data_IF_672094082634
#
_entry.id   IF_672094082634
#
_cell.length_a   1.000
_cell.length_b   1.000
_cell.length_c   1.000
_cell.angle_alpha   90.00
_cell.angle_beta   90.00
_cell.angle_gamma   90.00
#
_symmetry.space_group_name_H-M   'P 1'
#
loop_
_entity.id
_entity.type
_entity.pdbx_description
1 polymer ?
#
# COMPACT_ATOMS: atom_id res chain seq x y z
N UNK A 1 18.72 -36.26 -12.89
CA UNK A 1 17.41 -36.12 -13.43
C UNK A 1 16.54 -34.89 -11.96
N UNK A 2 16.25 -33.61 -12.14
CA UNK A 2 15.66 -32.84 -11.18
C UNK A 2 14.17 -33.56 -11.07
N UNK A 3 13.52 -33.76 -9.87
CA UNK A 3 12.48 -34.10 -9.86
C UNK A 3 11.29 -32.79 -9.91
N UNK A 4 10.42 -33.07 -9.71
CA UNK A 4 9.08 -32.52 -9.53
C UNK A 4 9.28 -31.44 -8.14
N UNK A 5 9.37 -31.93 -7.09
CA UNK A 5 9.80 -31.76 -6.30
C UNK A 5 10.86 -30.25 -6.01
N UNK A 6 12.29 -30.92 -6.33
CA UNK A 6 13.26 -29.58 -6.66
C UNK A 6 12.81 -28.69 -7.10
N UNK A 7 12.08 -29.03 -8.43
CA UNK A 7 11.57 -27.76 -8.96
C UNK A 7 10.82 -26.69 -8.32
N UNK A 8 9.66 -27.01 -7.74
CA UNK A 8 8.64 -26.56 -6.97
C UNK A 8 9.18 -25.62 -5.44
N UNK A 9 10.26 -26.21 -5.03
CA UNK A 9 11.20 -25.57 -3.96
C UNK A 9 12.16 -24.37 -4.65
N UNK A 10 12.23 -24.61 -5.89
CA UNK A 10 13.29 -23.69 -6.64
C UNK A 10 12.14 -21.97 -7.12
N UNK A 11 11.08 -22.58 -7.13
CA UNK A 11 10.62 -21.97 -7.89
C UNK A 11 9.68 -21.12 -6.44
N UNK A 12 9.68 -21.42 -5.13
CA UNK A 12 9.26 -21.03 -4.06
C UNK A 12 10.44 -19.73 -3.66
N UNK A 13 11.59 -20.14 -3.39
CA UNK A 13 12.71 -19.62 -3.32
C UNK A 13 12.78 -18.82 -4.40
N UNK A 14 12.85 -18.40 -5.58
CA UNK A 14 13.03 -17.44 -6.27
C UNK A 14 11.62 -16.63 -6.86
N UNK A 15 10.46 -17.15 -6.10
CA UNK A 15 9.24 -16.05 -5.71
C UNK A 15 9.49 -15.33 -4.41
N UNK A 16 10.10 -15.89 -3.16
CA UNK A 16 10.25 -15.25 -2.45
C UNK A 16 11.51 -13.97 -2.50
N UNK A 17 12.54 -14.38 -2.76
CA UNK A 17 13.69 -13.25 -3.30
C UNK A 17 13.31 -12.93 -4.16
N UNK A 18 11.91 -12.48 -5.25
CA UNK A 18 11.52 -11.30 -6.00
C UNK A 18 10.48 -10.73 -5.11
N UNK A 19 9.97 -11.48 -4.45
CA UNK A 19 9.12 -10.85 -3.57
C UNK A 19 10.19 -9.77 -2.61
N UNK A 20 10.83 -10.04 -1.88
CA UNK A 20 12.01 -9.42 -1.08
C UNK A 20 12.32 -7.71 -1.89
N UNK A 21 13.12 -8.41 -2.68
CA UNK A 21 13.68 -6.96 -3.53
C UNK A 21 12.18 -6.35 -4.39
N UNK A 22 10.88 -6.77 -4.61
CA UNK A 22 9.82 -5.71 -4.51
C UNK A 22 9.33 -5.19 -3.45
N UNK A 23 9.45 -5.78 -2.68
CA UNK A 23 9.68 -4.80 -1.00
C UNK A 23 10.66 -3.75 -1.33
N UNK A 24 11.64 -3.85 -1.28
CA UNK A 24 12.68 -3.26 -0.96
C UNK A 24 12.95 -1.86 -2.30
N UNK A 25 12.34 -2.34 -3.40
CA UNK A 25 12.46 -1.07 -4.47
C UNK A 25 11.06 -0.65 -4.35
N UNK A 26 10.15 -0.77 -3.88
CA UNK A 26 8.38 -0.32 -3.95
C UNK A 26 8.94 0.74 -2.75
N UNK A 27 9.30 0.19 -1.41
CA UNK A 27 9.80 1.54 0.12
C UNK A 27 10.44 2.37 -0.79
N UNK A 28 11.64 2.12 -1.62
CA UNK A 28 12.49 3.22 -1.86
C UNK A 28 11.98 3.87 -3.25
N UNK A 29 11.02 3.43 -3.96
CA UNK A 29 10.74 4.50 -5.17
C UNK A 29 9.42 5.21 -4.71
N UNK A 30 8.30 4.72 -3.12
CA UNK A 30 7.69 5.69 -2.68
C UNK A 30 8.43 6.80 -1.72
N UNK A 31 9.80 6.68 -1.01
CA UNK A 31 10.44 7.70 -0.74
C UNK A 31 10.67 8.59 -1.33
N UNK A 32 11.42 7.90 -2.72
CA UNK A 32 11.98 8.87 -3.60
C UNK A 32 10.86 10.22 -4.02
N UNK A 33 10.06 9.46 -4.32
CA UNK A 33 8.52 10.54 -4.89
C UNK A 33 8.18 11.02 -3.58
N UNK A 34 8.08 10.97 -2.85
CA UNK A 34 7.76 11.76 -1.83
C UNK A 34 8.92 13.09 -1.35
N UNK A 35 9.69 12.83 -1.72
CA UNK A 35 11.13 13.96 -1.77
C UNK A 35 11.23 14.69 -2.52
N UNK A 36 10.49 14.15 -3.55
CA UNK A 36 10.33 15.00 -5.24
C UNK A 36 9.40 15.82 -4.86
N UNK A 37 8.18 15.46 -4.34
CA UNK A 37 7.29 16.33 -4.37
C UNK A 37 7.10 17.34 -2.96
N UNK A 38 8.02 16.85 -2.43
CA UNK A 38 8.06 18.01 -0.93
C UNK A 38 7.16 17.37 -0.03
N UNK A 39 6.42 16.28 -0.21
CA UNK A 39 5.58 15.41 1.14
C UNK A 39 6.28 14.88 2.32
N UNK A 40 6.14 14.65 3.34
CA UNK A 40 6.60 13.83 4.38
C UNK A 40 6.22 12.37 4.39
N UNK A 41 5.06 12.25 4.08
CA UNK A 41 4.31 10.85 4.09
C UNK A 41 3.44 10.78 2.93
N UNK A 42 3.29 9.46 2.64
CA UNK A 42 2.05 9.20 2.02
C UNK A 42 1.07 7.72 2.80
N UNK A 43 -0.04 7.86 2.21
CA UNK A 43 -0.70 6.81 3.46
C UNK A 43 -2.29 6.49 2.58
N UNK A 44 -2.45 5.12 2.60
CA UNK A 44 -3.91 4.19 1.83
C UNK A 44 -4.77 3.12 2.63
N UNK A 45 -5.96 3.01 2.28
CA UNK A 45 -6.51 1.82 3.12
C UNK A 45 -6.17 0.55 1.47
N UNK A 46 -6.03 -0.07 2.24
CA UNK A 46 -6.29 -1.57 1.24
C UNK A 46 -6.89 -2.88 2.36
N UNK A 47 -7.60 -2.83 1.28
CA UNK A 47 -8.95 -4.15 2.26
C UNK A 47 -9.68 -4.53 0.74
N UNK A 48 -10.03 -6.00 1.05
CA UNK A 48 -11.15 -7.20 0.64
C UNK A 48 -12.35 -6.77 0.31
N UNK A 49 -13.07 -5.80 -0.06
CA UNK A 49 -14.48 -5.13 0.34
C UNK A 49 -15.49 -5.98 0.77
N UNK A 50 -16.22 -6.50 1.87
CA UNK A 50 -17.21 -7.69 2.16
C UNK A 50 -18.03 -6.64 1.48
N UNK A 51 -19.10 -7.35 0.51
CA UNK A 51 -20.20 -6.80 0.28
C UNK A 51 -21.13 -8.13 0.33
N UNK A 52 -22.51 -7.84 0.53
CA UNK A 52 -23.12 -9.12 0.61
C UNK A 52 -24.02 -9.31 -0.61
N UNK A 53 -23.73 -8.51 -1.44
CA UNK A 53 -25.05 -8.73 -2.85
C UNK A 53 -24.00 -9.85 -3.89
N UNK A 54 -23.04 -10.99 -3.83
CA UNK A 54 -22.80 -12.00 -4.34
C UNK A 54 -21.45 -11.98 -5.11
N UNK A 55 -21.34 -11.03 -5.43
CA UNK A 55 -20.28 -10.40 -6.36
C UNK A 55 -18.62 -11.06 -5.46
N UNK A 56 -17.38 -11.46 -6.32
CA UNK A 56 -16.02 -12.07 -6.05
C UNK A 56 -15.49 -10.25 -5.28
N UNK A 57 -15.56 -10.66 -3.89
CA UNK A 57 -14.59 -9.76 -3.11
C UNK A 57 -13.06 -9.78 -3.62
N UNK A 58 -12.66 -9.03 -4.02
CA UNK A 58 -11.25 -8.48 -4.98
C UNK A 58 -10.44 -7.37 -3.96
N UNK A 59 -9.71 -7.67 -3.30
CA UNK A 59 -8.55 -6.77 -2.90
C UNK A 59 -8.34 -5.63 -3.55
N UNK A 60 -8.17 -4.28 -2.93
CA UNK A 60 -7.91 -3.32 -3.68
C UNK A 60 -7.58 -1.81 -2.39
N UNK A 61 -6.19 -1.16 -3.44
CA UNK A 61 -6.37 0.01 -3.10
C UNK A 61 -7.08 1.09 -2.89
N UNK A 62 -7.33 1.48 -1.67
CA UNK A 62 -8.20 2.89 -1.52
C UNK A 62 -7.46 4.23 -0.90
N UNK A 63 -8.07 5.22 -1.28
CA UNK A 63 -7.90 6.65 -1.04
C UNK A 63 -6.57 6.50 -0.86
N UNK A 64 -5.51 6.72 -1.57
CA UNK A 64 -4.46 7.40 -1.55
C UNK A 64 -4.00 8.68 -0.96
N UNK A 65 -3.55 9.00 -0.29
CA UNK A 65 -3.63 10.52 0.19
C UNK A 65 -2.14 11.25 0.62
N UNK A 66 -2.11 12.30 0.65
CA UNK A 66 -1.10 13.04 0.97
C UNK A 66 -0.79 14.70 2.08
N UNK A 67 -0.52 14.32 3.27
CA UNK A 67 -1.25 15.18 3.86
C UNK A 67 -0.94 16.65 3.84
N UNK A 68 -1.01 17.64 3.90
CA UNK A 68 -1.13 18.97 3.73
C UNK A 68 -0.36 19.34 5.99
N UNK A 69 0.21 20.29 5.47
CA UNK A 69 1.38 21.36 6.93
C UNK A 69 -0.05 21.13 8.11
N UNK A 70 -1.56 21.70 7.49
CA UNK A 70 -2.64 21.82 8.13
C UNK A 70 -3.45 20.56 8.39
N UNK A 71 -3.01 19.14 8.44
CA UNK A 71 -3.99 18.00 8.44
C UNK A 71 -3.13 17.13 9.61
N UNK A 72 -4.39 17.14 10.78
CA UNK A 72 -3.49 15.91 11.89
C UNK A 72 -3.65 14.86 11.22
N UNK A 73 -2.76 14.23 11.52
CA UNK A 73 -2.55 12.45 11.38
C UNK A 73 -3.63 11.55 11.70
N UNK A 74 -4.02 12.14 12.99
CA UNK A 74 -4.83 11.54 13.70
C UNK A 74 -6.77 10.96 13.13
N UNK A 75 -6.74 13.03 12.59
CA UNK A 75 -8.23 12.95 12.47
C UNK A 75 -8.16 12.07 10.93
N UNK A 76 -6.98 12.22 10.12
CA UNK A 76 -7.09 11.59 9.02
C UNK A 76 -7.46 9.70 9.20
N UNK A 77 -6.60 9.12 9.72
CA UNK A 77 -6.69 7.69 10.24
C UNK A 77 -8.49 7.43 10.60
N UNK A 78 -9.26 8.58 11.03
CA UNK A 78 -10.40 8.32 11.81
C UNK A 78 -11.47 8.90 10.87
N UNK A 79 -11.29 10.13 10.02
CA UNK A 79 -11.81 10.41 8.88
C UNK A 79 -11.56 10.07 7.31
N UNK A 80 -10.29 9.18 6.79
CA UNK A 80 -9.92 8.91 5.83
C UNK A 80 -10.99 8.57 4.61
N UNK A 81 -12.07 7.94 4.98
CA UNK A 81 -13.00 7.90 4.05
C UNK A 81 -13.94 8.49 3.22
N UNK A 82 -14.41 10.00 4.26
CA UNK A 82 -14.71 11.26 3.94
C UNK A 82 -13.71 12.22 3.24
N UNK A 83 -12.46 12.21 3.34
CA UNK A 83 -11.62 12.62 2.92
C UNK A 83 -11.32 12.62 1.58
N UNK A 84 -11.15 10.85 0.86
CA UNK A 84 -10.58 10.38 0.17
C UNK A 84 -11.59 10.75 -1.11
N UNK A 85 -12.98 11.12 -1.14
CA UNK A 85 -13.63 11.58 -2.06
C UNK A 85 -13.43 13.65 -2.25
N UNK A 86 -13.15 14.06 -1.89
CA UNK A 86 -12.97 15.73 -1.65
C UNK A 86 -11.63 16.00 -1.85
N UNK A 87 -10.53 15.23 -1.89
CA UNK A 87 -8.57 16.03 -2.05
C UNK A 87 -8.45 14.98 -2.87
N UNK A 88 -9.05 14.72 -3.84
CA UNK A 88 -7.95 13.76 -5.22
C UNK A 88 -7.51 14.92 -5.77
N UNK A 89 -7.73 16.30 -5.88
CA UNK A 89 -7.15 17.67 -6.98
C UNK A 89 -5.22 17.51 -6.46
N UNK A 90 -5.04 16.73 -5.50
CA UNK A 90 -3.26 17.40 -5.64
C UNK A 90 -2.33 15.64 -5.83
N UNK A 91 -2.88 14.27 -6.15
CA UNK A 91 -1.81 13.23 -6.10
C UNK A 91 -0.81 13.26 -7.32
N UNK A 92 0.13 13.14 -7.11
CA UNK A 92 1.37 13.30 -7.67
C UNK A 92 0.55 11.57 -8.84
N UNK A 93 0.48 11.86 -9.81
CA UNK A 93 0.63 10.39 -10.91
C UNK A 93 1.40 9.70 -11.20
N UNK A 94 2.70 10.11 -10.86
CA UNK A 94 3.35 8.80 -10.43
C UNK A 94 3.55 8.16 -9.04
N UNK A 95 3.17 8.84 -8.17
CA UNK A 95 2.82 7.81 -6.73
C UNK A 95 1.49 6.82 -6.86
N UNK A 96 0.27 7.63 -7.31
CA UNK A 96 -0.65 6.76 -7.11
C UNK A 96 -0.43 5.49 -8.45
N UNK A 97 0.66 5.47 -9.92
CA UNK A 97 0.88 4.47 -10.10
C UNK A 97 1.84 3.30 -9.80
N UNK A 98 2.79 4.14 -9.19
CA UNK A 98 3.46 3.31 -8.17
C UNK A 98 2.76 2.42 -7.38
N UNK A 99 2.13 2.61 -6.57
CA UNK A 99 1.02 2.33 -5.50
C UNK A 99 -0.17 1.40 -6.41
N UNK A 100 -0.90 1.25 -7.36
CA UNK A 100 -1.23 0.50 -8.05
C UNK A 100 -0.68 -0.52 -9.05
N UNK A 101 0.27 -0.48 -9.37
CA UNK A 101 1.10 -1.27 -9.86
C UNK A 101 1.43 -2.28 -8.78
N UNK A 102 1.72 -1.99 -7.45
CA UNK A 102 2.07 -2.94 -6.52
C UNK A 102 1.38 -3.05 -5.71
N UNK A 103 -0.13 -2.86 -6.44
CA UNK A 103 -1.69 -3.90 -5.42
C UNK A 103 -1.40 -5.10 -5.30
N UNK A 104 -1.52 -6.19 -5.79
CA UNK A 104 -1.34 -7.70 -6.22
C UNK A 104 0.01 -7.72 -4.87
N UNK A 105 0.98 -6.97 -4.75
CA UNK A 105 1.89 -7.23 -3.86
C UNK A 105 1.96 -6.85 -2.28
N UNK A 106 0.66 -5.55 -2.64
CA UNK A 106 0.90 -4.50 -1.17
C UNK A 106 0.21 -5.81 -0.13
N UNK A 107 -0.91 -6.61 -0.70
CA UNK A 107 -1.37 -7.30 0.40
C UNK A 107 -0.61 -8.40 0.69
N UNK A 108 0.20 -9.04 0.03
CA UNK A 108 1.67 -9.83 0.72
C UNK A 108 2.37 -9.02 1.86
N UNK A 109 2.52 -7.88 1.43
CA UNK A 109 3.45 -6.95 2.33
C UNK A 109 2.84 -6.70 3.38
N UNK A 110 1.71 -6.22 3.17
CA UNK A 110 1.22 -5.09 4.75
C UNK A 110 0.35 -5.93 5.23
N UNK A 111 -0.94 -6.86 4.36
CA UNK A 111 -2.19 -7.79 4.58
C UNK A 111 -3.22 -6.89 3.90
N UNK A 112 -4.50 -7.34 4.55
CA UNK A 112 -5.70 -7.04 4.45
C UNK A 112 -6.94 -6.72 5.44
N UNK A 113 -7.50 -5.53 4.91
CA UNK A 113 -7.80 -4.85 6.09
C UNK A 113 -7.34 -3.74 6.55
N UNK A 114 -5.89 -2.56 6.06
CA UNK A 114 -5.12 -2.39 6.99
C UNK A 114 -5.40 -0.71 6.24
N UNK A 115 -4.87 0.31 7.16
CA UNK A 115 -3.83 1.14 7.02
C UNK A 115 -3.01 1.47 6.78
N UNK A 116 -1.67 1.87 5.68
CA UNK A 116 -0.71 1.90 5.55
C UNK A 116 -0.13 3.40 5.61
N UNK A 117 1.25 3.40 6.25
CA UNK A 117 1.56 4.86 6.09
C UNK A 117 3.08 4.49 6.02
N UNK A 118 3.95 5.49 5.05
CA UNK A 118 4.92 5.02 4.42
C UNK A 118 5.86 7.17 4.31
N UNK A 119 6.62 6.77 5.05
CA UNK A 119 7.75 8.25 5.68
C UNK A 119 8.48 8.32 4.25
N UNK A 120 8.83 9.96 4.20
CA UNK A 120 9.96 10.51 3.08
C UNK A 120 11.28 9.76 3.70
N UNK A 121 11.24 9.78 5.18
CA UNK A 121 12.45 9.15 5.71
C UNK A 121 12.77 7.81 6.12
N UNK A 122 13.85 7.74 7.17
CA UNK A 122 13.99 6.40 7.66
C UNK A 122 13.39 6.00 8.88
N UNK A 123 11.99 6.62 8.67
CA UNK A 123 11.32 5.55 9.98
C UNK A 123 10.43 4.75 9.09
N UNK A 124 10.14 3.89 10.16
CA UNK A 124 9.30 2.55 9.69
C UNK A 124 8.03 2.91 9.21
N UNK A 125 7.74 1.79 7.98
CA UNK A 125 6.25 2.25 7.75
C UNK A 125 5.82 1.24 8.79
N UNK A 126 4.34 2.09 8.71
CA UNK A 126 3.53 1.64 9.99
C UNK A 126 1.92 1.01 9.30
N UNK A 127 1.94 0.03 9.65
CA UNK A 127 0.79 -0.80 9.22
C UNK A 127 -0.42 -0.90 10.44
N UNK A 128 -1.29 -0.57 10.20
CA UNK A 128 -2.92 -0.31 11.14
C UNK A 128 -3.79 -1.16 10.85
N UNK A 129 -4.78 -2.11 11.59
CA UNK A 129 -5.42 -2.41 11.58
C UNK A 129 -6.61 -1.35 11.27
N UNK A 130 -7.92 -1.64 10.15
CA UNK A 130 -8.88 -0.88 10.60
C UNK A 130 -9.85 -1.68 11.15
N UNK A 131 -10.37 -0.63 12.10
CA UNK A 131 -11.98 -1.38 13.00
C UNK A 131 -12.73 -0.99 12.15
N UNK A 132 -13.49 -2.36 11.52
CA UNK A 132 -15.20 -1.72 10.79
C UNK A 132 -16.17 -2.20 12.04
N UNK A 133 -17.07 -1.02 12.23
CA UNK A 133 -17.91 -0.85 13.06
C UNK A 133 -18.98 -1.81 12.02
#
# INVERSE_FOLDING_TARGET
MTTLIEILAQYEEEKQKTAEKVAEVFEKEIKEELKRIGKEVVYWKQYTPHFNDGDPCVFTVHGIYLPTDDDDVAEIKQDGLMLAETYSLGLDHKLDNIIYLAENFLQELYGDGVFVMVYADDRETVVEEVEHD
#
